data_IF_119235632229
#
_entry.id   IF_119235632229
#
_cell.length_a   1.000
_cell.length_b   1.000
_cell.length_c   1.000
_cell.angle_alpha   90.00
_cell.angle_beta   90.00
_cell.angle_gamma   90.00
#
_symmetry.space_group_name_H-M   'P 1'
#
loop_
_entity.id
_entity.type
_entity.pdbx_description
1 polymer ?
#
# COMPACT_ATOMS: atom_id res chain seq x y z
N UNK A 1 5.32 -5.50 -3.57
CA UNK A 1 3.58 -4.53 -3.01
C UNK A 1 4.13 -3.04 -2.22
N UNK A 2 3.85 -2.05 -2.89
CA UNK A 2 4.26 -1.02 -2.12
C UNK A 2 2.53 -0.93 -1.26
N UNK A 3 2.90 0.23 -0.09
CA UNK A 3 1.77 0.84 0.94
C UNK A 3 0.94 1.30 0.17
N UNK A 4 0.78 3.06 1.04
CA UNK A 4 -0.12 4.34 1.04
C UNK A 4 0.58 5.16 1.63
N UNK A 5 0.56 6.25 0.86
CA UNK A 5 -0.03 7.11 -0.66
C UNK A 5 0.55 7.23 -1.80
N UNK A 6 1.63 5.91 -1.93
CA UNK A 6 2.15 5.33 -2.91
C UNK A 6 1.85 4.73 -3.73
N UNK A 7 2.25 4.37 -5.40
CA UNK A 7 2.66 3.68 -6.41
C UNK A 7 3.89 2.63 -6.14
N UNK A 8 3.94 2.16 -7.71
CA UNK A 8 4.96 0.94 -7.58
C UNK A 8 6.11 1.99 -7.92
N UNK A 9 6.28 3.32 -8.28
CA UNK A 9 7.28 4.24 -8.89
C UNK A 9 8.07 4.32 -7.36
N UNK A 10 7.57 3.48 -6.08
CA UNK A 10 8.42 3.55 -5.18
C UNK A 10 9.49 2.96 -5.22
N UNK A 11 9.30 1.77 -5.90
CA UNK A 11 10.40 0.76 -6.05
C UNK A 11 11.43 1.04 -7.00
N UNK A 12 11.36 1.96 -7.86
CA UNK A 12 12.32 2.57 -8.70
C UNK A 12 13.92 2.36 -8.48
N UNK A 13 14.65 3.13 -7.20
CA UNK A 13 15.48 3.15 -6.82
C UNK A 13 15.45 1.20 -6.07
N UNK A 14 15.10 0.55 -5.82
CA UNK A 14 15.49 -0.94 -5.29
C UNK A 14 15.90 -1.60 -6.87
N UNK A 15 14.44 -1.55 -7.78
CA UNK A 15 15.29 -2.53 -8.96
C UNK A 15 16.05 -2.12 -9.61
N UNK A 16 16.42 -0.45 -9.54
CA UNK A 16 17.73 -0.42 -10.30
C UNK A 16 19.11 -0.66 -9.94
N UNK A 17 19.01 -0.91 -8.77
CA UNK A 17 20.42 -1.29 -7.70
C UNK A 17 20.46 -2.98 -7.58
N UNK A 18 19.13 -3.63 -7.56
CA UNK A 18 19.15 -4.66 -7.65
C UNK A 18 19.56 -5.09 -9.50
N UNK A 19 19.51 -4.60 -10.32
CA UNK A 19 19.66 -5.08 -11.89
C UNK A 19 19.04 -5.84 -12.55
N UNK A 20 17.79 -6.32 -11.70
CA UNK A 20 17.26 -7.71 -12.47
C UNK A 20 16.48 -7.18 -12.68
N UNK A 21 15.73 -8.13 -13.99
CA UNK A 21 14.93 -8.20 -14.99
C UNK A 21 13.40 -9.00 -14.69
N UNK A 22 13.85 -9.73 -14.07
CA UNK A 22 12.27 -10.43 -13.38
C UNK A 22 11.90 -10.08 -12.49
N UNK A 23 11.90 -8.89 -12.02
CA UNK A 23 10.95 -8.22 -10.76
C UNK A 23 9.81 -7.59 -11.51
N UNK A 24 8.85 -8.21 -10.32
CA UNK A 24 7.20 -7.54 -10.75
C UNK A 24 6.79 -6.68 -9.80
N UNK A 25 5.89 -5.61 -9.99
CA UNK A 25 5.53 -4.80 -9.31
C UNK A 25 4.69 -4.65 -8.94
N UNK A 26 3.59 -5.17 -7.69
CA UNK A 26 2.16 -5.05 -7.83
C UNK A 26 1.77 -3.86 -7.23
N UNK A 27 0.71 -3.35 -7.86
CA UNK A 27 0.67 -1.92 -6.96
C UNK A 27 -0.84 -2.33 -6.65
N UNK A 28 -1.88 -2.25 -5.46
CA UNK A 28 -2.86 -3.02 -5.03
C UNK A 28 -3.65 -1.87 -5.25
N UNK A 29 -4.89 -2.44 -5.87
CA UNK A 29 -6.34 -1.45 -6.09
C UNK A 29 -6.53 -0.19 -5.69
N UNK A 30 -6.87 0.61 -6.19
CA UNK A 30 -6.78 1.77 -5.79
C UNK A 30 -5.03 3.03 -5.41
N UNK A 31 -3.91 1.89 -5.26
CA UNK A 31 -2.84 2.39 -5.19
C UNK A 31 -2.17 2.63 -6.25
N UNK A 32 -2.13 3.71 -7.09
CA UNK A 32 -1.34 3.56 -7.95
C UNK A 32 -2.54 2.51 -9.49
N UNK A 33 -2.80 1.87 -9.04
CA UNK A 33 -4.01 0.92 -9.90
C UNK A 33 -5.13 1.39 -9.75
N UNK A 34 -6.09 0.60 -10.66
CA UNK A 34 -7.46 1.34 -10.63
C UNK A 34 -8.45 0.55 -9.73
N UNK A 35 -9.42 1.27 -9.12
CA UNK A 35 -9.97 0.81 -7.40
C UNK A 35 -11.16 0.22 -8.95
N UNK A 36 -11.52 -0.94 -8.31
CA UNK A 36 -12.54 -2.04 -9.83
C UNK A 36 -13.91 -1.62 -8.65
N UNK A 37 -14.92 -1.82 -9.37
CA UNK A 37 -16.38 -1.82 -8.92
C UNK A 37 -16.71 -2.85 -7.92
N UNK A 38 -17.05 -2.76 -6.97
CA UNK A 38 -16.88 -3.74 -6.38
C UNK A 38 -16.25 -4.15 -5.36
N UNK A 39 -14.72 -3.67 -5.48
CA UNK A 39 -13.83 -4.02 -4.41
C UNK A 39 -13.76 -3.25 -3.48
N UNK A 40 -13.89 -4.22 -2.29
CA UNK A 40 -13.98 -3.43 -0.85
C UNK A 40 -13.33 -2.79 0.18
N UNK A 41 -11.93 -3.38 -0.59
CA UNK A 41 -10.92 -2.31 -0.51
C UNK A 41 -10.50 -2.89 1.20
N UNK A 42 -11.06 -4.07 1.52
CA UNK A 42 -10.61 -4.28 3.29
C UNK A 42 -9.38 -4.82 3.41
N UNK A 43 -8.48 -5.04 4.79
CA UNK A 43 -7.30 -5.80 4.76
C UNK A 43 -7.56 -7.18 4.36
N UNK A 44 -8.66 -7.65 4.82
CA UNK A 44 -9.18 -9.24 3.92
C UNK A 44 -9.31 -9.25 2.07
N UNK A 45 -9.72 -8.07 1.83
CA UNK A 45 -10.32 -7.81 0.21
C UNK A 45 -8.58 -7.88 -0.22
N UNK A 46 -7.52 -7.24 0.43
CA UNK A 46 -6.33 -7.05 -0.36
C UNK A 46 -5.21 -7.96 -0.07
N UNK A 47 -5.53 -8.63 0.92
CA UNK A 47 -4.98 -10.36 0.69
C UNK A 47 -5.25 -10.77 -0.06
N UNK A 48 -6.53 -11.22 -0.40
CA UNK A 48 -7.15 -12.30 -1.68
C UNK A 48 -7.14 -11.84 -2.58
N UNK A 49 -6.92 -10.92 -2.74
CA UNK A 49 -5.96 -9.97 -4.08
C UNK A 49 -4.74 -10.44 -4.57
N UNK A 50 -3.62 -10.34 -3.25
CA UNK A 50 -2.61 -10.33 -3.68
C UNK A 50 -2.59 -11.69 -3.81
N UNK A 51 -3.25 -12.64 -3.25
CA UNK A 51 -3.04 -14.31 -3.04
C UNK A 51 -3.40 -14.84 -4.79
N UNK A 52 -3.99 -13.81 -4.86
CA UNK A 52 -4.55 -14.20 -6.67
C UNK A 52 -3.64 -13.99 -7.49
N UNK A 53 -2.82 -12.63 -7.19
CA UNK A 53 -2.32 -12.11 -8.17
C UNK A 53 -0.71 -12.89 -8.11
N UNK A 54 -0.69 -13.81 -6.88
CA UNK A 54 0.34 -14.82 -6.65
C UNK A 54 0.53 -16.12 -7.17
N UNK A 55 -0.88 -16.38 -7.22
CA UNK A 55 -1.30 -17.45 -7.98
C UNK A 55 -1.45 -17.87 -9.89
N UNK A 56 -1.20 -16.64 -10.04
CA UNK A 56 -0.66 -16.47 -11.97
C UNK A 56 0.94 -16.29 -12.00
N UNK A 57 1.70 -16.18 -10.30
CA UNK A 57 3.06 -16.12 -11.22
C UNK A 57 3.57 -17.40 -11.37
N UNK A 58 4.51 -17.69 -12.26
CA UNK A 58 5.20 -19.43 -12.22
C UNK A 58 6.44 -19.12 -11.73
N UNK A 59 6.61 -20.26 -10.82
CA UNK A 59 7.77 -20.41 -9.60
C UNK A 59 8.10 -19.97 -8.59
N UNK A 60 9.02 -19.55 -7.78
CA UNK A 60 9.78 -19.51 -7.00
C UNK A 60 9.83 -18.32 -6.75
N UNK A 61 8.98 -17.44 -6.09
CA UNK A 61 8.24 -16.27 -5.67
C UNK A 61 8.75 -16.06 -4.32
N UNK A 62 10.33 -14.42 -4.26
CA UNK A 62 10.72 -13.90 -3.11
C UNK A 62 9.50 -12.40 -3.29
N UNK A 63 8.82 -12.66 -1.93
CA UNK A 63 7.55 -11.23 -1.67
C UNK A 63 7.99 -10.22 -0.92
N UNK A 64 7.98 -9.10 -1.71
CA UNK A 64 8.29 -7.88 -0.65
C UNK A 64 7.68 -7.03 -0.33
N UNK A 65 7.23 -6.93 0.79
CA UNK A 65 6.25 -5.82 0.64
C UNK A 65 6.36 -4.33 1.37
N UNK A 66 6.35 -3.33 1.68
CA UNK A 66 6.50 -2.23 1.95
C UNK A 66 5.06 -1.30 2.53
N UNK A 67 5.29 -0.87 3.88
CA UNK A 67 4.08 -0.03 4.36
C UNK A 67 2.80 -1.07 4.61
N UNK A 68 1.82 -0.54 4.18
CA UNK A 68 0.63 -1.68 4.09
C UNK A 68 1.21 -2.44 2.98
N UNK A 69 1.80 -2.70 1.78
CA UNK A 69 2.14 -3.84 1.32
C UNK A 69 2.89 -4.54 2.28
N UNK A 70 3.63 -4.37 3.01
CA UNK A 70 3.99 -5.12 3.98
C UNK A 70 2.70 -5.86 4.68
N UNK A 71 1.95 -5.54 5.21
CA UNK A 71 1.21 -5.64 6.09
C UNK A 71 0.20 -6.46 5.23
N UNK A 72 -0.24 -6.76 3.79
CA UNK A 72 -0.61 -7.95 2.73
C UNK A 72 0.07 -8.65 2.62
N UNK A 73 1.52 -8.69 2.74
CA UNK A 73 2.60 -9.72 2.53
C UNK A 73 2.55 -10.66 3.67
N UNK A 74 2.58 -9.97 5.11
CA UNK A 74 2.10 -10.54 5.90
C UNK A 74 0.51 -11.76 6.43
N UNK A 75 -0.12 -10.76 5.83
CA UNK A 75 -1.56 -11.40 5.91
C UNK A 75 -1.68 -12.42 5.03
N UNK A 76 -1.08 -12.20 3.83
CA UNK A 76 -1.37 -13.69 2.78
C UNK A 76 -0.06 -14.66 3.37
N UNK A 77 1.31 -14.61 3.65
CA UNK A 77 1.79 -15.80 4.23
C UNK A 77 1.43 -16.31 4.82
N UNK A 78 1.07 -15.44 6.01
CA UNK A 78 0.56 -16.87 7.30
C UNK A 78 -0.64 -17.40 6.84
N UNK A 79 -2.03 -16.98 5.94
CA UNK A 79 -3.20 -17.45 5.17
C UNK A 79 -2.70 -18.76 3.76
N UNK A 80 -1.56 -18.01 3.40
CA UNK A 80 -1.18 -19.31 2.06
C UNK A 80 0.85 -19.21 2.01
N UNK A 81 1.05 -20.21 3.04
CA UNK A 81 2.92 -19.64 3.36
C UNK A 81 3.13 -19.99 1.61
N UNK A 82 1.91 -21.35 1.01
CA UNK A 82 3.27 -22.56 0.17
C UNK A 82 3.32 -21.40 -1.19
N UNK A 83 2.42 -20.21 -1.25
CA UNK A 83 2.91 -19.23 -2.25
C UNK A 83 3.88 -18.48 -2.69
N UNK A 84 4.92 -19.16 -1.51
CA UNK A 84 6.17 -17.68 -1.45
C UNK A 84 7.14 -18.29 -1.19
N UNK A 85 8.58 -18.62 -1.89
CA UNK A 85 9.67 -18.95 -1.18
C UNK A 85 10.39 -18.07 -0.21
N UNK A 86 10.59 -17.17 -0.13
CA UNK A 86 10.62 -16.03 1.10
C UNK A 86 9.92 -15.02 1.33
N UNK A 87 9.79 -14.09 2.19
CA UNK A 87 9.20 -12.56 1.86
C UNK A 87 9.87 -12.08 3.12
N UNK A 88 9.96 -10.62 2.78
CA UNK A 88 10.62 -9.73 3.27
C UNK A 88 8.78 -8.59 3.69
N UNK A 89 9.31 -7.95 5.22
CA UNK A 89 7.86 -6.98 5.53
C UNK A 89 8.64 -5.85 6.19
N UNK A 90 8.68 -4.53 6.15
CA UNK A 90 9.03 -3.74 7.29
C UNK A 90 8.23 -3.43 7.87
N UNK A 91 7.11 -3.92 8.17
CA UNK A 91 5.48 -3.41 9.02
C UNK A 91 5.30 -5.20 9.20
N UNK A 92 5.50 -5.50 11.06
CA UNK A 92 4.86 -6.78 11.50
C UNK A 92 4.19 -6.08 12.62
N UNK A 93 4.17 -4.47 13.05
CA UNK A 93 3.22 -4.14 14.35
C UNK A 93 1.60 -4.64 14.63
N UNK A 94 1.34 -4.61 13.07
CA UNK A 94 -0.32 -5.04 13.26
C UNK A 94 -0.41 -6.22 13.42
N UNK A 95 -0.28 -6.67 13.51
CA UNK A 95 -0.29 -8.08 14.23
C UNK A 95 -0.02 -8.39 15.54
N UNK A 96 0.50 -7.53 16.26
CA UNK A 96 0.44 -7.23 17.86
C UNK A 96 -0.65 -6.93 18.54
N UNK A 97 -1.57 -7.68 19.63
CA UNK A 97 -2.58 -7.03 19.95
C UNK A 97 -2.45 -5.86 20.50
N UNK A 98 -1.40 -5.48 21.11
CA UNK A 98 -0.74 -4.24 21.84
C UNK A 98 -0.61 -3.61 21.05
N UNK A 99 -1.12 -3.23 19.74
CA UNK A 99 -0.24 -2.27 18.63
C UNK A 99 -1.07 -0.90 18.36
N UNK A 100 -0.78 -0.08 18.79
CA UNK A 100 -1.47 1.23 18.65
C UNK A 100 -1.08 2.03 17.65
N UNK A 101 -2.24 2.36 17.29
CA UNK A 101 -2.21 3.25 15.19
C UNK A 101 -1.69 4.60 15.68
N UNK A 102 -0.58 5.33 14.91
CA UNK A 102 -0.12 6.07 14.68
C UNK A 102 -1.27 7.40 14.55
N UNK A 103 -1.23 8.33 14.80
CA UNK A 103 -1.90 9.73 14.97
C UNK A 103 -2.49 9.78 13.41
N UNK A 104 -2.16 9.52 12.68
CA UNK A 104 -2.95 9.72 10.91
C UNK A 104 -3.59 8.64 10.78
N UNK A 105 -3.24 7.39 10.91
CA UNK A 105 -4.27 6.37 11.17
C UNK A 105 -5.75 6.94 11.99
N UNK A 106 -5.38 7.40 13.21
CA UNK A 106 -6.60 7.27 13.82
C UNK A 106 -7.62 8.69 13.56
N UNK A 107 -6.89 8.91 12.41
CA UNK A 107 -7.83 10.62 11.95
C UNK A 107 -8.61 9.54 10.72
N UNK A 108 -7.60 9.41 10.18
CA UNK A 108 -8.83 8.01 8.63
C UNK A 108 -9.69 6.73 9.55
N UNK A 109 -9.73 6.69 10.77
CA UNK A 109 -10.46 5.43 11.04
C UNK A 109 -11.72 6.01 11.68
N UNK A 110 -11.18 7.65 12.07
CA UNK A 110 -12.66 8.48 12.42
C UNK A 110 -13.42 9.07 11.31
N UNK A 111 -14.91 8.48 11.55
CA UNK A 111 -15.58 9.20 10.35
C UNK A 111 -16.07 10.58 9.98
N UNK A 112 -15.83 11.43 9.47
CA UNK A 112 -15.64 12.73 8.94
C UNK A 112 -14.14 13.36 8.97
N UNK A 113 -13.36 12.77 10.20
CA UNK A 113 -12.24 13.80 9.85
C UNK A 113 -11.02 12.93 9.02
N UNK A 114 -11.58 11.53 9.16
CA UNK A 114 -10.71 10.67 7.32
C UNK A 114 -10.68 11.54 6.38
N UNK A 115 -12.17 11.33 6.27
CA UNK A 115 -12.95 12.28 4.75
C UNK A 115 -12.09 13.39 4.94
N UNK A 116 -12.29 15.04 5.51
CA UNK A 116 -11.45 16.04 5.81
C UNK A 116 -10.05 15.77 5.39
N UNK A 117 -9.48 14.76 6.30
CA UNK A 117 -8.03 14.68 6.09
C UNK A 117 -7.61 14.32 4.72
N UNK A 118 -7.75 13.31 4.00
CA UNK A 118 -7.46 12.82 2.76
C UNK A 118 -8.16 13.72 1.54
N UNK A 119 -9.58 14.89 2.23
CA UNK A 119 -10.10 15.72 0.72
C UNK A 119 -8.36 16.74 0.73
N UNK A 120 -7.99 17.11 2.23
CA UNK A 120 -6.51 18.29 2.04
C UNK A 120 -5.68 17.49 1.66
N UNK A 121 -4.98 16.13 1.89
CA UNK A 121 -4.12 16.07 1.52
C UNK A 121 -4.11 15.27 -0.10
N UNK A 122 -5.04 14.94 -0.69
CA UNK A 122 -4.97 14.51 -2.22
C UNK A 122 -5.79 15.42 -3.11
N UNK A 123 -6.29 17.03 -2.21
CA UNK A 123 -6.62 17.22 -3.37
C UNK A 123 -6.25 18.62 -3.76
N UNK A 124 -5.40 18.47 -3.07
CA UNK A 124 -3.73 19.86 -3.60
C UNK A 124 -3.66 19.35 -5.43
N UNK A 125 -2.80 20.11 -5.80
CA UNK A 125 -1.95 20.43 -6.86
C UNK A 125 -1.22 19.21 -6.92
N UNK A 126 -0.74 19.13 -8.25
CA UNK A 126 0.60 17.60 -8.27
C UNK A 126 1.89 18.25 -7.37
N UNK A 127 1.77 19.53 -7.52
CA UNK A 127 3.43 20.42 -6.57
C UNK A 127 3.17 20.29 -5.56
N UNK A 128 1.83 21.14 -4.64
CA UNK A 128 1.31 20.33 -3.39
C UNK A 128 1.58 18.70 -2.92
N UNK A 129 1.60 17.92 -3.42
CA UNK A 129 0.99 16.44 -3.41
C UNK A 129 2.93 15.98 -3.53
N UNK A 130 3.71 16.34 -4.59
CA UNK A 130 5.05 16.24 -4.33
C UNK A 130 5.76 16.13 -3.45
N UNK A 131 5.26 17.90 -2.75
CA UNK A 131 6.22 18.67 -1.96
C UNK A 131 5.67 17.21 -0.79
N UNK A 132 4.84 16.90 -0.66
CA UNK A 132 4.37 16.47 0.73
C UNK A 132 5.17 14.99 0.62
N UNK A 133 5.36 14.21 -0.32
CA UNK A 133 6.04 13.55 -0.45
C UNK A 133 7.52 13.59 -0.21
N UNK A 134 8.11 14.26 -0.54
CA UNK A 134 9.54 15.19 -0.30
C UNK A 134 9.48 15.30 1.12
N UNK A 135 8.98 15.87 1.67
CA UNK A 135 8.93 15.92 3.62
C UNK A 135 8.69 14.53 4.06
N UNK A 136 8.19 13.70 3.56
CA UNK A 136 7.98 12.16 3.71
C UNK A 136 9.59 11.38 3.84
N UNK A 137 10.21 12.06 3.35
CA UNK A 137 11.71 11.64 3.11
C UNK A 137 12.13 10.84 1.52
N UNK A 138 10.71 11.03 0.79
CA UNK A 138 10.99 10.65 -0.93
C UNK A 138 11.66 10.84 -1.70
N UNK A 139 12.78 11.07 -2.62
CA UNK A 139 13.55 11.51 -3.49
C UNK A 139 12.05 12.47 -4.49
N UNK A 140 12.78 13.18 -4.95
CA UNK A 140 11.61 14.44 -5.81
C UNK A 140 11.21 13.82 -6.90
N UNK A 141 11.94 13.05 -7.80
CA UNK A 141 11.25 12.74 -8.85
C UNK A 141 10.21 11.74 -8.78
N UNK A 142 10.29 10.54 -7.53
CA UNK A 142 9.73 9.42 -7.23
C UNK A 142 8.62 9.88 -6.51
N UNK A 143 8.61 11.14 -5.98
CA UNK A 143 7.77 11.62 -5.08
C UNK A 143 6.48 12.74 -6.28
N UNK A 144 7.15 13.20 -7.45
CA UNK A 144 6.22 13.26 -8.48
C UNK A 144 5.12 11.90 -8.75
N UNK A 145 6.36 11.25 -9.22
CA UNK A 145 5.50 9.90 -9.83
C UNK A 145 4.82 9.34 -9.15
N UNK A 146 4.84 9.56 -7.72
CA UNK A 146 3.74 8.98 -6.79
C UNK A 146 2.48 9.52 -6.88
N UNK A 147 3.01 11.26 -6.90
CA UNK A 147 1.65 12.39 -6.50
C UNK A 147 0.81 11.98 -8.02
N UNK A 148 1.58 11.61 -9.36
CA UNK A 148 0.46 11.87 -10.38
C UNK A 148 -0.51 10.95 -10.16
N UNK A 149 -0.19 9.59 -9.24
CA UNK A 149 -1.51 8.36 -9.33
C UNK A 149 -2.51 9.05 -8.12
N UNK A 150 -2.20 9.92 -6.88
CA UNK A 150 -2.94 10.59 -6.14
C UNK A 150 -3.99 11.14 -6.38
N UNK A 151 -5.60 10.36 -6.12
CA UNK A 151 -6.83 10.42 -6.41
C UNK A 151 -7.80 10.31 -5.53
N UNK A 152 -9.03 10.59 -5.33
CA UNK A 152 -10.27 10.09 -4.90
C UNK A 152 -10.50 8.81 -4.42
N UNK A 153 -9.93 7.85 -5.52
CA UNK A 153 -10.27 6.26 -5.44
C UNK A 153 -9.20 6.37 -4.32
N UNK A 154 -8.08 6.75 -4.40
CA UNK A 154 -6.64 6.25 -3.26
C UNK A 154 -7.66 6.58 -2.08
N UNK A 155 -8.37 7.91 -1.97
CA UNK A 155 -8.49 8.31 -0.83
C UNK A 155 -9.70 7.44 -0.18
N UNK A 156 -10.78 6.98 -1.15
CA UNK A 156 -11.48 5.77 -0.35
C UNK A 156 -10.92 4.31 0.16
N UNK A 157 -9.94 4.10 -0.80
CA UNK A 157 -9.49 3.01 -0.46
C UNK A 157 -8.47 2.85 1.30
N UNK A 158 -8.13 4.33 1.38
CA UNK A 158 -7.37 4.53 2.38
C UNK A 158 -8.28 4.53 3.38
N UNK A 159 -9.42 4.84 4.03
CA UNK A 159 -10.30 5.29 4.53
C UNK A 159 -11.33 3.80 4.80
N UNK A 160 -11.41 2.50 3.68
CA UNK A 160 -11.63 1.10 3.67
C UNK A 160 -10.60 0.78 4.73
N UNK A 161 -9.62 0.64 4.29
CA UNK A 161 -8.58 -0.18 4.50
C UNK A 161 -8.22 -0.05 5.83
N UNK A 162 -7.88 1.52 6.35
CA UNK A 162 -7.96 1.69 7.99
C UNK A 162 -9.28 1.35 8.91
N UNK A 163 -10.64 1.34 8.44
CA UNK A 163 -11.29 1.37 8.95
C UNK A 163 -11.59 -0.17 9.29
N UNK A 164 -11.01 -1.44 7.98
CA UNK A 164 -11.21 -2.65 8.29
C UNK A 164 -10.93 -3.04 9.28
N UNK A 165 -9.44 -2.75 9.33
CA UNK A 165 -8.32 -2.88 10.49
C UNK A 165 -8.39 -2.88 12.12
N UNK A 166 -9.52 -1.98 12.33
CA UNK A 166 -9.46 -1.51 13.52
C UNK A 166 -9.44 -2.43 14.57
N UNK A 167 -10.25 -3.97 14.09
CA UNK A 167 -10.07 -4.76 14.87
C UNK A 167 -9.13 -5.88 14.46
N UNK A 168 -8.53 -6.37 15.56
CA UNK A 168 -7.38 -7.19 15.24
C UNK A 168 -8.37 -8.58 15.29
#
# INVERSE_FOLDING_TARGET
VHGNPESDALWDPLVDALGRDDVIRLSPPGFGAPLPDGFTATYLAYRDWLEEQLDDISGPIDLVGHDWGGGHVVNAVMHRPELVRSWVSDVVGLFDPEYVWHDMAQVWQTPGAGEESLDAMLGGDLTARTDLMVSLGIPADIGAAIAEHQNADMGRAILALYRSATQP
#
